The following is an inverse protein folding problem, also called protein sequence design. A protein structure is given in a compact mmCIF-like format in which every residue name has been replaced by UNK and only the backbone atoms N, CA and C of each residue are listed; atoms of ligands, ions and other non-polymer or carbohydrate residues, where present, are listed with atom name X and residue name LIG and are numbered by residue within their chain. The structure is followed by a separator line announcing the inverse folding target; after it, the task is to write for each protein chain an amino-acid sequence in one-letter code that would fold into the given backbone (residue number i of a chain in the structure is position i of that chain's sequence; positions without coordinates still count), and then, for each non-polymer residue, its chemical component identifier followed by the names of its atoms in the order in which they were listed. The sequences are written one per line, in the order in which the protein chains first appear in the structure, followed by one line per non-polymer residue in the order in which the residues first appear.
data_IF_796361369025
#
_entry.id   IF_796361369025
#
_cell.length_a   1.000
_cell.length_b   1.000
_cell.length_c   1.000
_cell.angle_alpha   90.00
_cell.angle_beta   90.00
_cell.angle_gamma   90.00
#
_symmetry.space_group_name_H-M   'P 1'
#
loop_
_entity.id
_entity.type
_entity.pdbx_description
1 polymer ?
#
# COMPACT_ATOMS: atom_id res chain seq x y z
N UNK A 1 59.39 -35.90 12.49
CA UNK A 1 58.94 -36.62 11.42
C UNK A 1 60.01 -37.66 10.86
N UNK A 2 59.74 -38.71 10.57
CA UNK A 2 61.02 -39.43 9.17
C UNK A 2 60.38 -39.34 8.09
N UNK A 3 61.59 -38.95 7.07
CA UNK A 3 61.42 -38.88 5.86
C UNK A 3 60.88 -40.11 5.08
N UNK A 4 60.49 -40.30 3.82
CA UNK A 4 60.40 -41.12 3.13
C UNK A 4 60.94 -42.20 3.08
N UNK A 5 62.20 -41.90 2.97
CA UNK A 5 63.44 -42.84 2.52
C UNK A 5 63.82 -43.60 3.29
N UNK A 6 64.02 -42.70 5.23
CA UNK A 6 63.50 -44.04 6.00
C UNK A 6 62.84 -44.75 6.08
N UNK A 7 60.90 -44.37 6.11
CA UNK A 7 60.02 -45.19 5.94
C UNK A 7 59.94 -46.28 5.04
N UNK A 8 60.37 -46.04 3.67
CA UNK A 8 61.01 -46.74 2.70
C UNK A 8 61.54 -48.29 3.13
N UNK A 9 62.74 -47.56 3.58
CA UNK A 9 64.19 -48.67 3.87
C UNK A 9 63.39 -49.35 4.89
N UNK A 10 63.15 -48.92 5.87
CA UNK A 10 62.09 -49.96 7.01
C UNK A 10 61.18 -50.61 6.59
N UNK A 11 60.37 -50.51 5.93
CA UNK A 11 59.08 -50.94 5.27
C UNK A 11 59.35 -51.80 4.11
N UNK A 12 60.44 -51.79 3.51
CA UNK A 12 60.88 -52.29 2.44
C UNK A 12 60.45 -54.05 1.95
N UNK A 13 60.03 -55.25 2.92
CA UNK A 13 59.93 -55.86 2.63
C UNK A 13 58.57 -56.29 3.30
N UNK A 14 57.68 -55.17 3.88
CA UNK A 14 56.67 -55.52 4.33
C UNK A 14 55.64 -55.65 3.31
N UNK A 15 54.82 -56.41 3.08
CA UNK A 15 53.88 -57.25 2.03
C UNK A 15 52.75 -56.00 1.54
N UNK A 16 52.24 -55.05 2.79
CA UNK A 16 51.19 -54.09 2.38
C UNK A 16 52.35 -52.76 1.49
N UNK A 17 53.46 -52.89 1.82
CA UNK A 17 54.36 -51.77 1.54
C UNK A 17 54.42 -52.05 -0.29
N UNK A 18 55.21 -53.66 -0.67
CA UNK A 18 54.96 -53.90 -1.84
C UNK A 18 53.43 -53.95 -3.05
N UNK A 19 52.54 -54.35 -2.01
CA UNK A 19 51.19 -54.65 -2.69
C UNK A 19 50.75 -52.96 -3.37
N UNK A 20 51.40 -51.96 -2.58
CA UNK A 20 51.46 -50.68 -3.36
C UNK A 20 52.06 -50.92 -4.60
N UNK A 21 52.14 -50.86 -6.38
CA UNK A 21 52.78 -50.89 -7.25
C UNK A 21 53.85 -50.01 -7.48
N UNK A 22 53.26 -48.86 -7.86
CA UNK A 22 53.63 -47.58 -8.17
C UNK A 22 54.26 -46.99 -6.36
N UNK A 23 55.66 -46.41 -6.76
CA UNK A 23 56.75 -45.98 -5.91
C UNK A 23 56.06 -44.52 -5.07
N UNK A 24 55.41 -43.36 -6.66
CA UNK A 24 54.97 -42.50 -6.64
C UNK A 24 53.73 -42.88 -5.79
N UNK A 25 52.71 -43.35 -5.70
CA UNK A 25 51.54 -43.84 -4.91
C UNK A 25 52.00 -44.06 -3.48
N UNK A 26 52.79 -44.96 -3.02
CA UNK A 26 53.51 -44.77 -1.80
C UNK A 26 54.33 -43.87 -1.03
N UNK A 27 54.65 -43.12 -1.58
CA UNK A 27 55.18 -41.31 -1.30
C UNK A 27 53.62 -40.84 -1.24
N UNK A 28 53.04 -41.12 -1.94
CA UNK A 28 51.43 -40.02 -2.20
C UNK A 28 50.86 -40.32 -0.46
N UNK A 29 50.52 -41.70 -0.95
CA UNK A 29 49.97 -42.38 0.60
C UNK A 29 50.97 -41.21 1.92
N UNK A 30 52.01 -42.03 1.91
CA UNK A 30 53.00 -41.53 3.31
C UNK A 30 52.68 -40.13 3.63
N UNK A 31 52.77 -39.13 2.55
CA UNK A 31 52.42 -37.58 2.58
C UNK A 31 51.27 -37.39 2.85
N UNK A 32 50.30 -37.87 2.61
CA UNK A 32 49.11 -37.84 3.01
C UNK A 32 48.58 -37.75 4.43
N UNK A 33 49.31 -39.49 4.43
CA UNK A 33 49.40 -39.66 6.41
C UNK A 33 49.72 -38.61 7.12
N UNK A 34 50.89 -38.38 6.88
CA UNK A 34 52.03 -37.19 7.12
C UNK A 34 50.45 -35.72 7.44
N UNK A 35 50.35 -35.49 6.51
CA UNK A 35 49.05 -34.16 6.71
C UNK A 35 48.48 -34.69 7.34
N UNK A 36 47.42 -35.84 7.35
CA UNK A 36 46.49 -36.04 7.99
C UNK A 36 46.79 -36.04 9.91
N UNK A 37 48.16 -36.89 10.07
CA UNK A 37 48.78 -36.53 11.38
C UNK A 37 48.80 -35.31 11.87
N UNK A 38 49.46 -34.33 11.07
CA UNK A 38 49.41 -32.70 11.69
C UNK A 38 48.16 -32.39 11.41
N UNK A 39 47.29 -32.44 10.75
CA UNK A 39 45.86 -32.01 11.03
C UNK A 39 44.79 -32.08 12.20
N UNK A 40 45.04 -33.79 12.11
CA UNK A 40 44.35 -34.74 13.58
C UNK A 40 45.32 -33.97 15.17
N UNK A 41 46.74 -33.65 14.79
CA UNK A 41 47.07 -32.80 16.14
C UNK A 41 46.54 -31.64 16.46
N UNK A 42 46.79 -30.71 15.22
CA UNK A 42 46.05 -29.84 15.04
C UNK A 42 44.71 -29.28 15.77
N UNK A 43 43.69 -30.25 15.09
CA UNK A 43 42.55 -30.30 15.72
C UNK A 43 41.93 -30.60 16.67
N UNK A 44 42.82 -31.68 17.33
CA UNK A 44 42.93 -31.98 18.88
C UNK A 44 42.74 -30.98 19.62
N UNK A 45 44.27 -30.00 20.14
CA UNK A 45 44.75 -28.80 19.75
C UNK A 45 43.98 -28.01 20.45
N UNK A 46 43.04 -27.53 19.12
CA UNK A 46 41.67 -26.52 19.08
C UNK A 46 40.30 -27.37 19.60
N UNK A 47 40.08 -28.80 19.52
CA UNK A 47 38.77 -29.10 20.54
C UNK A 47 39.34 -28.83 21.91
N UNK A 48 40.53 -29.12 22.20
CA UNK A 48 40.61 -29.44 23.77
C UNK A 48 40.16 -27.70 23.88
N UNK A 49 40.82 -26.60 23.42
CA UNK A 49 40.20 -25.27 24.10
C UNK A 49 39.28 -24.87 23.93
N UNK A 50 38.47 -25.48 23.19
CA UNK A 50 37.03 -25.02 22.73
C UNK A 50 36.49 -25.71 24.12
N UNK A 51 36.78 -27.03 23.94
CA UNK A 51 36.20 -28.09 25.39
C UNK A 51 36.49 -26.93 26.64
N UNK A 52 37.39 -26.39 27.17
CA UNK A 52 38.19 -25.98 28.39
C UNK A 52 37.23 -24.75 28.49
N UNK A 53 36.89 -24.12 27.52
CA UNK A 53 36.32 -22.54 27.41
C UNK A 53 35.01 -22.69 27.87
N UNK A 54 34.03 -24.25 26.94
CA UNK A 54 32.76 -24.39 26.72
C UNK A 54 32.60 -24.82 28.56
N UNK A 55 33.45 -25.82 29.02
CA UNK A 55 33.14 -26.52 30.59
C UNK A 55 33.27 -25.37 31.40
N UNK A 56 34.30 -24.32 31.25
CA UNK A 56 34.27 -22.94 32.21
C UNK A 56 33.22 -22.20 32.04
N UNK A 57 32.48 -22.40 30.88
CA UNK A 57 31.06 -21.05 30.60
C UNK A 57 30.66 -21.53 31.58
N UNK A 58 30.04 -23.30 31.13
CA UNK A 58 29.08 -24.08 31.75
C UNK A 58 29.08 -23.98 33.39
N UNK A 59 30.13 -23.73 33.70
CA UNK A 59 30.56 -23.38 35.53
C UNK A 59 30.19 -22.46 35.80
N UNK A 60 29.86 -21.50 35.63
CA UNK A 60 29.16 -20.05 35.44
C UNK A 60 28.38 -20.15 35.30
N UNK A 61 27.30 -20.43 34.13
CA UNK A 61 26.08 -20.52 34.34
C UNK A 61 25.21 -21.39 35.51
N UNK A 62 25.91 -22.05 36.19
CA UNK A 62 25.60 -23.22 37.16
C UNK A 62 25.35 -22.07 37.96
N UNK A 63 25.84 -21.05 38.37
CA UNK A 63 26.16 -20.25 39.87
C UNK A 63 24.95 -18.98 39.63
N UNK A 64 23.62 -19.41 39.69
CA UNK A 64 22.26 -19.18 39.84
C UNK A 64 22.14 -17.63 40.78
N UNK A 65 23.23 -17.68 41.32
CA UNK A 65 23.77 -16.10 42.13
C UNK A 65 23.88 -15.17 41.30
N UNK A 66 24.59 -15.22 39.97
CA UNK A 66 25.42 -14.27 39.06
C UNK A 66 24.33 -13.22 38.26
N UNK A 67 25.33 -11.55 38.88
CA UNK A 67 24.09 -10.79 38.24
C UNK A 67 25.37 -9.89 37.40
N UNK A 68 24.52 -9.15 36.40
CA UNK A 68 25.61 -7.90 35.69
C UNK A 68 26.63 -7.38 36.80
N UNK A 69 26.04 -7.16 38.02
CA UNK A 69 26.77 -6.44 39.28
C UNK A 69 27.68 -7.34 40.54
N UNK A 70 28.09 -8.66 39.65
CA UNK A 70 28.42 -9.57 40.89
C UNK A 70 30.10 -9.27 40.21
N UNK A 71 31.17 -9.23 41.34
CA UNK A 71 32.47 -9.39 41.46
C UNK A 71 33.39 -10.21 40.96
N UNK A 72 34.29 -10.48 40.29
CA UNK A 72 34.94 -12.05 40.32
C UNK A 72 35.33 -12.11 41.36
N UNK A 73 35.62 -11.87 42.37
CA UNK A 73 36.86 -11.91 43.64
C UNK A 73 35.69 -12.52 44.48
N UNK A 74 34.30 -12.91 44.47
CA UNK A 74 32.97 -13.41 45.23
C UNK A 74 32.91 -15.09 44.88
N UNK A 75 32.70 -14.62 42.52
CA UNK A 75 32.50 -16.02 41.88
C UNK A 75 33.49 -16.36 42.56
N UNK A 76 34.90 -16.33 41.82
CA UNK A 76 36.29 -17.00 42.44
C UNK A 76 35.93 -17.69 43.36
N UNK A 77 35.96 -17.42 44.84
CA UNK A 77 35.58 -17.88 45.67
C UNK A 77 34.82 -19.15 45.91
N UNK A 78 33.61 -18.93 45.20
CA UNK A 78 32.87 -20.47 45.06
C UNK A 78 33.31 -21.45 44.19
N UNK A 79 33.77 -21.00 43.18
CA UNK A 79 34.32 -21.83 41.68
C UNK A 79 35.94 -22.27 41.81
N UNK A 80 36.60 -21.73 42.64
CA UNK A 80 38.38 -22.10 42.82
C UNK A 80 38.67 -23.30 42.55
N UNK A 81 37.38 -24.34 43.52
CA UNK A 81 37.64 -25.59 43.47
C UNK A 81 37.67 -26.70 42.58
N UNK A 82 37.02 -25.99 42.03
CA UNK A 82 36.23 -27.23 40.30
C UNK A 82 37.32 -27.24 39.67
N UNK A 83 36.99 -28.63 39.04
CA UNK A 83 38.30 -29.17 38.18
C UNK A 83 38.20 -28.33 36.71
N UNK A 84 36.98 -27.60 36.55
CA UNK A 84 36.75 -26.93 35.03
C UNK A 84 37.20 -25.46 34.98
N UNK A 85 37.45 -25.08 36.70
CA UNK A 85 37.73 -23.70 36.87
C UNK A 85 39.77 -24.16 36.95
N UNK A 86 39.92 -25.22 37.02
CA UNK A 86 41.80 -25.63 37.54
C UNK A 86 42.18 -25.90 35.94
N UNK A 87 41.41 -26.68 35.23
CA UNK A 87 42.01 -26.77 33.40
C UNK A 87 42.16 -25.45 32.86
N UNK A 88 41.94 -23.93 32.99
CA UNK A 88 41.80 -22.79 32.68
C UNK A 88 43.40 -22.45 33.25
N UNK A 89 44.45 -22.69 32.94
CA UNK A 89 45.92 -22.29 33.68
C UNK A 89 46.09 -21.00 34.07
N UNK A 90 45.72 -19.88 33.09
CA UNK A 90 45.67 -18.46 33.31
C UNK A 90 44.60 -17.74 34.32
N UNK A 91 44.91 -17.28 34.95
CA UNK A 91 44.32 -16.48 35.98
C UNK A 91 43.51 -15.31 35.22
N UNK A 92 44.21 -14.50 34.21
CA UNK A 92 43.57 -13.44 33.58
C UNK A 92 42.39 -13.74 32.27
N UNK A 93 42.54 -14.98 31.97
CA UNK A 93 41.91 -15.81 30.73
C UNK A 93 40.27 -16.14 31.52
N UNK A 94 40.68 -16.81 32.95
CA UNK A 94 39.64 -16.89 33.64
C UNK A 94 38.30 -15.93 34.14
N UNK A 95 39.26 -14.86 34.28
CA UNK A 95 38.29 -13.19 34.72
C UNK A 95 37.86 -12.89 33.11
N UNK A 96 38.83 -12.63 32.02
CA UNK A 96 37.95 -12.18 30.65
C UNK A 96 36.97 -13.07 30.52
N UNK A 97 36.67 -14.44 30.28
CA UNK A 97 35.70 -15.08 30.28
C UNK A 97 34.27 -14.89 31.50
N UNK A 98 34.91 -14.68 32.60
CA UNK A 98 33.79 -14.07 33.22
C UNK A 98 33.22 -12.58 32.78
N UNK A 99 34.24 -11.86 32.85
CA UNK A 99 33.28 -10.32 32.28
C UNK A 99 33.03 -10.53 31.19
N UNK A 100 32.99 -11.57 30.17
CA UNK A 100 32.40 -11.99 28.63
C UNK A 100 30.89 -12.43 29.48
N UNK A 101 30.61 -13.70 30.57
CA UNK A 101 29.61 -14.14 30.10
C UNK A 101 28.83 -13.07 30.90
N UNK A 102 28.73 -12.06 32.28
CA UNK A 102 28.11 -11.06 32.69
C UNK A 102 28.06 -9.92 31.72
N UNK A 103 28.71 -9.74 30.95
CA UNK A 103 27.94 -8.79 29.97
C UNK A 103 26.95 -9.38 29.02
N UNK A 104 27.17 -11.09 28.71
CA UNK A 104 25.95 -11.41 27.85
C UNK A 104 24.55 -11.32 29.06
N UNK A 105 24.69 -11.80 30.20
CA UNK A 105 23.53 -11.74 30.84
C UNK A 105 22.91 -9.99 31.39
N UNK A 106 23.93 -9.01 30.75
CA UNK A 106 23.19 -7.87 30.17
C UNK A 106 22.52 -7.41 28.95
N UNK A 107 23.15 -7.81 28.04
CA UNK A 107 22.48 -7.73 26.67
C UNK A 107 21.31 -8.98 26.34
N UNK A 108 20.98 -9.90 27.22
CA UNK A 108 19.63 -10.76 26.82
C UNK A 108 18.59 -9.84 27.59
N UNK A 109 17.59 -9.07 26.99
CA UNK A 109 16.35 -8.47 27.30
C UNK A 109 15.60 -9.42 28.41
N UNK A 110 15.11 -8.95 29.54
CA UNK A 110 14.24 -9.50 30.34
C UNK A 110 13.12 -9.86 29.53
N UNK A 111 12.80 -11.06 29.92
CA UNK A 111 11.54 -11.42 29.45
C UNK A 111 10.41 -10.83 29.27
N UNK A 112 10.22 -9.98 30.80
CA UNK A 112 9.12 -9.10 30.73
C UNK A 112 9.55 -8.05 29.75
N UNK A 113 11.13 -7.21 29.50
CA UNK A 113 11.09 -6.34 28.26
C UNK A 113 10.74 -6.23 26.79
N UNK A 114 10.91 -8.14 26.51
CA UNK A 114 10.46 -8.49 25.60
C UNK A 114 8.86 -8.46 25.20
N UNK A 115 8.33 -8.74 26.56
CA UNK A 115 7.42 -8.70 26.36
C UNK A 115 6.49 -7.33 26.35
N UNK A 116 6.73 -6.34 26.60
CA UNK A 116 6.08 -4.69 26.91
C UNK A 116 6.28 -4.28 25.56
N UNK A 117 7.83 -4.53 24.88
CA UNK A 117 7.95 -4.08 23.32
C UNK A 117 7.15 -4.70 22.63
N UNK A 118 6.89 -6.24 22.54
CA UNK A 118 5.79 -6.89 21.67
C UNK A 118 4.54 -6.12 21.49
N UNK A 119 4.17 -5.89 23.21
CA UNK A 119 3.04 -5.08 22.73
C UNK A 119 2.65 -3.48 22.54
N UNK A 120 3.80 -2.78 22.74
CA UNK A 120 3.96 -1.67 22.00
C UNK A 120 3.64 -1.90 20.65
N UNK A 121 4.54 -2.57 20.25
CA UNK A 121 4.34 -2.83 18.51
C UNK A 121 3.03 -3.41 18.06
N UNK A 122 2.83 -4.40 18.62
CA UNK A 122 0.90 -4.25 18.20
C UNK A 122 -0.03 -3.41 18.65
N UNK A 123 0.26 -2.36 19.49
CA UNK A 123 -0.75 -1.55 19.94
C UNK A 123 -0.35 -0.32 18.77
N UNK A 124 0.73 0.23 18.31
CA UNK A 124 1.67 0.71 17.24
C UNK A 124 0.86 0.30 16.34
N UNK A 125 0.80 -0.80 15.66
CA UNK A 125 0.65 -1.69 14.24
C UNK A 125 -1.18 -1.22 13.99
N UNK A 126 -2.31 -1.52 15.46
CA UNK A 126 -3.46 -1.25 15.40
C UNK A 126 -4.04 0.02 15.58
N UNK A 127 -2.85 1.06 16.09
CA UNK A 127 -3.32 1.99 15.83
C UNK A 127 -3.08 2.98 14.51
N UNK A 128 -1.84 2.80 13.76
CA UNK A 128 -1.84 2.98 11.74
C UNK A 128 -2.62 2.75 11.84
N UNK A 129 -3.61 0.95 11.82
CA UNK A 129 -4.05 0.77 10.66
C UNK A 129 -5.47 0.94 10.97
N UNK A 130 -5.84 1.46 11.89
CA UNK A 130 -7.10 2.36 12.50
C UNK A 130 -7.43 3.71 11.61
N UNK A 131 -5.87 4.63 11.75
CA UNK A 131 -5.54 5.98 11.29
C UNK A 131 -5.67 5.74 10.07
N UNK A 132 -4.85 4.92 9.08
CA UNK A 132 -5.26 5.16 8.01
C UNK A 132 -6.78 4.32 7.34
N UNK A 133 -7.56 3.64 8.45
CA UNK A 133 -8.85 3.67 7.95
C UNK A 133 -9.83 4.70 8.26
N UNK A 134 -9.66 5.63 9.22
CA UNK A 134 -10.34 6.65 9.24
C UNK A 134 -9.87 7.90 8.41
N UNK A 135 -8.73 7.96 7.80
CA UNK A 135 -8.17 8.58 6.53
C UNK A 135 -9.11 8.56 5.23
N UNK A 136 -9.42 7.13 5.52
CA UNK A 136 -9.70 6.66 3.67
C UNK A 136 -11.08 7.37 4.18
N UNK A 137 -11.94 6.70 5.42
CA UNK A 137 -13.19 6.92 5.50
C UNK A 137 -13.30 8.63 5.25
N UNK A 138 -12.69 9.71 6.22
CA UNK A 138 -12.60 11.07 6.26
C UNK A 138 -12.69 11.83 4.28
N UNK A 139 -11.73 10.96 3.68
CA UNK A 139 -11.83 11.43 2.61
C UNK A 139 -12.55 10.61 1.24
N UNK A 140 -12.83 9.74 1.58
CA UNK A 140 -14.51 9.25 0.85
C UNK A 140 -15.37 10.06 1.25
N UNK A 141 -16.01 10.17 2.55
CA UNK A 141 -17.40 11.33 2.49
C UNK A 141 -16.94 12.66 2.03
N UNK A 142 -15.35 13.17 2.24
CA UNK A 142 -14.99 14.65 1.72
C UNK A 142 -15.42 14.55 0.05
N UNK A 143 -15.12 13.48 -0.46
CA UNK A 143 -15.00 13.44 -2.06
C UNK A 143 -16.49 13.26 -2.26
N UNK A 144 -17.57 12.61 -1.39
CA UNK A 144 -19.11 12.26 -1.95
C UNK A 144 -19.56 13.62 -1.52
N UNK A 145 -19.54 14.47 -0.24
CA UNK A 145 -20.33 15.43 -0.47
C UNK A 145 -19.61 16.60 -1.51
N UNK A 146 -18.45 16.78 -1.87
CA UNK A 146 -18.40 17.59 -3.12
C UNK A 146 -19.05 17.58 -3.95
N UNK A 147 -19.02 15.89 -4.61
CA UNK A 147 -19.80 15.33 -5.62
C UNK A 147 -21.07 15.56 -6.18
N UNK A 148 -22.02 15.69 -4.31
CA UNK A 148 -23.60 15.76 -4.32
C UNK A 148 -23.50 17.21 -4.23
N UNK A 149 -22.54 18.11 -3.75
CA UNK A 149 -22.92 19.90 -4.01
C UNK A 149 -22.56 20.37 -5.55
N UNK A 150 -21.81 19.54 -6.37
CA UNK A 150 -21.22 19.59 -8.13
C UNK A 150 -22.95 19.41 -8.25
N UNK A 151 -23.09 18.38 -7.80
CA UNK A 151 -24.42 17.70 -8.76
C UNK A 151 -26.09 18.51 -8.64
N UNK A 152 -25.57 18.98 -7.21
CA UNK A 152 -27.05 20.39 -7.10
C UNK A 152 -26.89 21.51 -7.97
N UNK A 153 -25.77 21.94 -7.53
CA UNK A 153 -25.37 22.91 -8.78
C UNK A 153 -25.63 22.92 -10.20
N UNK A 154 -25.26 21.63 -10.43
CA UNK A 154 -25.86 21.66 -12.03
C UNK A 154 -27.01 21.18 -12.63
N UNK A 155 -27.94 20.51 -11.87
CA UNK A 155 -29.28 20.70 -11.27
C UNK A 155 -30.36 21.97 -11.07
N UNK A 156 -29.24 22.68 -10.52
CA UNK A 156 -29.95 23.89 -10.25
C UNK A 156 -29.71 25.11 -11.75
N UNK A 157 -28.16 24.97 -12.01
CA UNK A 157 -27.88 25.66 -13.41
C UNK A 157 -29.20 25.00 -14.91
N UNK A 158 -29.21 23.67 -15.17
CA UNK A 158 -29.76 23.31 -15.84
C UNK A 158 -31.27 23.38 -15.90
N UNK A 159 -31.90 23.73 -14.40
CA UNK A 159 -33.59 24.01 -14.68
C UNK A 159 -33.23 25.36 -14.42
N UNK A 160 -32.18 26.31 -14.41
CA UNK A 160 -32.61 27.66 -15.10
C UNK A 160 -32.38 28.14 -16.31
N UNK A 161 -31.22 26.83 -16.85
CA UNK A 161 -31.26 27.01 -18.14
C UNK A 161 -32.42 27.11 -19.12
N UNK A 162 -33.40 25.80 -18.68
CA UNK A 162 -34.48 25.18 -18.90
C UNK A 162 -35.96 26.43 -18.95
N UNK A 163 -35.56 27.08 -17.60
CA UNK A 163 -36.45 27.72 -17.26
C UNK A 163 -36.50 29.46 -17.91
N UNK A 164 -35.01 29.69 -18.54
CA UNK A 164 -34.77 30.74 -19.21
C UNK A 164 -34.97 30.32 -20.94
N UNK A 165 -35.30 29.53 -21.64
CA UNK A 165 -35.77 28.69 -22.81
C UNK A 165 -36.66 28.67 -22.78
N UNK A 166 -38.02 28.40 -21.50
CA UNK A 166 -39.11 28.68 -21.98
C UNK A 166 -39.93 29.87 -22.25
N UNK A 167 -38.85 30.90 -21.19
CA UNK A 167 -39.25 32.17 -21.38
C UNK A 167 -38.90 33.15 -22.32
N UNK A 168 -38.01 32.11 -23.12
CA UNK A 168 -37.92 32.59 -24.82
C UNK A 168 -38.84 32.59 -25.82
N UNK A 169 -39.51 30.91 -25.68
CA UNK A 169 -40.24 30.70 -26.43
C UNK A 169 -41.23 31.56 -25.88
N UNK A 170 -42.03 31.47 -24.81
CA UNK A 170 -43.03 32.18 -24.05
C UNK A 170 -43.23 34.07 -25.26
N UNK A 171 -42.20 33.95 -24.70
CA UNK A 171 -41.93 36.06 -24.77
C UNK A 171 -40.81 36.68 -25.92
N UNK A 172 -40.38 35.81 -26.74
CA UNK A 172 -39.26 36.33 -28.00
C UNK A 172 -40.01 35.54 -29.10
N UNK A 173 -41.02 36.05 -29.46
CA UNK A 173 -41.95 35.15 -31.01
C UNK A 173 -41.23 35.68 -32.46
N UNK A 174 -41.00 36.29 -32.49
CA UNK A 174 -40.15 37.56 -33.52
C UNK A 174 -39.01 37.03 -34.24
N UNK A 175 -38.69 36.16 -35.15
CA UNK A 175 -37.26 36.25 -35.50
C UNK A 175 -36.25 37.65 -35.69
N UNK A 176 -36.58 38.47 -35.68
CA UNK A 176 -36.48 40.25 -35.63
C UNK A 176 -36.05 41.03 -34.81
N UNK A 177 -36.73 40.34 -33.34
CA UNK A 177 -36.79 40.82 -32.36
C UNK A 177 -35.17 41.05 -31.55
N UNK A 178 -34.91 42.12 -31.37
CA UNK A 178 -33.36 42.59 -30.56
C UNK A 178 -33.29 42.00 -29.27
N UNK A 179 -32.21 42.08 -28.79
CA UNK A 179 -31.88 41.40 -27.40
C UNK A 179 -32.34 42.59 -26.65
N UNK A 180 -32.11 43.82 -27.07
CA UNK A 180 -32.54 45.50 -26.03
C UNK A 180 -34.26 44.80 -25.68
N UNK A 181 -34.67 44.17 -26.55
CA UNK A 181 -36.53 44.37 -26.23
C UNK A 181 -36.68 43.32 -25.95
N UNK A 182 -36.21 41.67 -26.05
CA UNK A 182 -36.15 41.05 -25.40
C UNK A 182 -36.42 41.00 -23.87
N UNK A 183 -35.02 41.08 -24.13
CA UNK A 183 -34.65 41.90 -22.16
C UNK A 183 -35.40 42.56 -21.66
N UNK A 184 -36.14 43.72 -22.21
CA UNK A 184 -37.06 44.39 -21.51
C UNK A 184 -38.50 43.48 -20.87
N UNK A 185 -39.14 42.70 -21.82
CA UNK A 185 -40.10 41.50 -21.92
C UNK A 185 -39.39 40.52 -20.72
N UNK A 186 -38.25 40.50 -20.70
CA UNK A 186 -38.01 38.91 -19.69
C UNK A 186 -37.30 39.92 -18.21
N UNK A 187 -37.34 40.69 -18.21
CA UNK A 187 -36.95 41.18 -16.80
C UNK A 187 -38.24 41.57 -16.32
N UNK A 188 -39.38 41.40 -17.05
CA UNK A 188 -40.69 41.68 -16.01
C UNK A 188 -41.02 40.24 -15.39
N UNK A 189 -41.03 38.91 -15.90
CA UNK A 189 -41.33 38.05 -15.63
C UNK A 189 -40.08 37.29 -14.18
N UNK A 190 -41.42 37.32 -13.27
CA UNK A 190 -40.90 36.51 -11.90
C UNK A 190 -39.67 35.54 -11.74
N UNK A 191 -39.33 34.65 -12.78
CA UNK A 191 -38.29 33.71 -12.94
C UNK A 191 -37.38 34.32 -13.59
N UNK A 192 -37.04 35.88 -14.15
CA UNK A 192 -35.62 36.65 -14.67
C UNK A 192 -34.79 36.53 -13.37
N UNK A 193 -35.01 37.08 -12.28
CA UNK A 193 -34.04 36.91 -11.12
C UNK A 193 -33.32 35.12 -11.05
N UNK A 194 -34.15 34.39 -10.39
CA UNK A 194 -33.41 33.38 -10.34
C UNK A 194 -32.20 32.78 -11.57
N UNK A 195 -32.90 32.82 -12.71
CA UNK A 195 -32.00 33.16 -14.16
C UNK A 195 -30.46 34.19 -14.38
N UNK A 196 -31.27 34.97 -13.51
CA UNK A 196 -30.32 35.90 -13.50
C UNK A 196 -28.58 35.74 -12.53
N UNK A 197 -29.23 35.29 -11.53
CA UNK A 197 -28.40 34.84 -10.42
C UNK A 197 -27.68 33.83 -10.68
N UNK A 198 -27.91 32.39 -11.36
CA UNK A 198 -27.22 30.89 -11.76
C UNK A 198 -26.68 31.21 -13.20
N UNK A 199 -27.59 31.79 -14.52
CA UNK A 199 -26.73 31.85 -15.47
C UNK A 199 -25.54 32.87 -15.55
N UNK A 200 -24.39 33.22 -15.90
CA UNK A 200 -23.52 34.04 -16.55
C UNK A 200 -24.65 34.62 -17.79
N UNK A 201 -24.01 36.07 -18.09
CA UNK A 201 -24.20 37.21 -18.90
C UNK A 201 -24.12 36.37 -20.39
N UNK A 202 -23.23 35.89 -20.53
CA UNK A 202 -22.24 34.88 -21.95
C UNK A 202 -23.07 34.19 -21.95
N UNK A 203 -23.68 33.29 -21.16
CA UNK A 203 -24.26 31.78 -21.25
C UNK A 203 -25.75 32.14 -21.92
N UNK A 204 -26.66 33.04 -21.04
CA UNK A 204 -27.64 33.67 -21.86
C UNK A 204 -27.42 34.64 -22.52
N UNK A 205 -27.11 35.05 -23.37
CA UNK A 205 -26.81 35.82 -24.72
C UNK A 205 -26.26 34.81 -25.63
N UNK A 206 -25.71 33.59 -25.21
CA UNK A 206 -25.78 32.56 -26.36
C UNK A 206 -27.40 31.53 -26.76
N UNK A 207 -27.50 31.32 -25.53
CA UNK A 207 -28.74 30.61 -25.31
C UNK A 207 -30.16 31.56 -26.29
N UNK A 208 -29.78 32.68 -26.17
CA UNK A 208 -30.74 33.82 -26.94
C UNK A 208 -30.79 33.49 -28.81
N UNK A 209 -29.31 33.69 -28.80
CA UNK A 209 -29.20 33.66 -30.64
C UNK A 209 -29.08 32.08 -30.84
N UNK A 210 -29.03 31.02 -29.84
CA UNK A 210 -29.65 29.70 -30.48
C UNK A 210 -30.80 30.33 -30.52
N UNK A 211 -31.84 30.17 -29.72
CA UNK A 211 -33.39 30.60 -29.73
C UNK A 211 -33.45 31.00 -31.27
N UNK A 212 -32.88 32.47 -31.34
CA UNK A 212 -33.44 33.68 -32.43
C UNK A 212 -32.82 32.45 -33.90
N UNK A 213 -31.72 31.88 -33.92
CA UNK A 213 -31.41 31.38 -35.22
C UNK A 213 -32.79 29.99 -35.63
N UNK A 214 -32.96 29.72 -34.18
CA UNK A 214 -34.01 28.09 -34.10
C UNK A 214 -35.45 28.91 -34.89
N UNK A 215 -35.83 30.16 -34.57
CA UNK A 215 -36.86 30.75 -34.76
C UNK A 215 -36.62 31.28 -36.44
N UNK A 216 -35.87 31.61 -36.82
CA UNK A 216 -35.37 32.14 -38.33
C UNK A 216 -35.38 30.84 -39.12
N UNK A 217 -34.92 30.01 -38.45
CA UNK A 217 -34.84 28.46 -39.27
C UNK A 217 -36.47 27.94 -39.27
N UNK A 218 -37.01 28.11 -38.84
CA UNK A 218 -39.00 27.74 -38.73
C UNK A 218 -39.41 28.55 -39.15
N UNK A 219 -39.24 29.75 -39.52
CA UNK A 219 -39.93 30.55 -40.21
C UNK A 219 -39.32 30.26 -41.27
N UNK A 220 -38.37 30.11 -41.82
CA UNK A 220 -37.90 29.84 -43.33
C UNK A 220 -38.34 28.63 -44.03
N UNK A 221 -38.67 27.73 -42.96
CA UNK A 221 -38.95 26.05 -43.37
C UNK A 221 -40.46 26.32 -43.03
N UNK A 222 -41.45 27.00 -42.94
CA UNK A 222 -42.82 27.57 -43.09
C UNK A 222 -42.73 28.82 -43.74
N UNK A 223 -42.87 28.58 -45.48
CA UNK A 223 -43.48 29.52 -46.04
C UNK A 223 -45.49 29.30 -46.22
N UNK A 224 -45.78 30.83 -45.78
CA UNK A 224 -47.27 30.31 -46.21
C UNK A 224 -47.59 29.78 -47.58
N UNK A 225 -48.49 28.91 -47.56
CA UNK A 225 -49.32 28.50 -48.75
C UNK A 225 -50.24 29.64 -49.09
N UNK A 226 -49.88 30.41 -50.05
CA UNK A 226 -50.66 31.30 -50.92
C UNK A 226 -49.89 31.58 -52.01
N UNK A 227 -50.30 31.83 -53.24
CA UNK A 227 -51.87 31.38 -53.86
C UNK A 227 -51.69 30.48 -55.28
N UNK A 228 -52.23 30.13 -55.85
CA UNK A 228 -52.97 29.81 -56.71
C UNK A 228 -54.46 28.53 -56.74
N UNK A 229 -55.49 29.34 -56.56
CA UNK A 229 -56.61 28.33 -57.76
C UNK A 229 -57.42 27.35 -56.80
N UNK A 230 -58.58 28.46 -57.01
CA UNK A 230 -60.10 27.56 -56.75
C UNK A 230 -60.66 26.80 -56.18
N UNK A 231 -61.69 26.95 -55.34
CA UNK A 231 -63.01 25.87 -54.73
C UNK A 231 -63.10 25.68 -53.73
N UNK A 232 -63.98 25.91 -53.04
CA UNK A 232 -65.02 25.44 -52.22
C UNK A 232 -64.54 24.63 -50.87
N UNK A 233 -65.40 24.78 -50.02
CA UNK A 233 -65.55 23.86 -48.83
C UNK A 233 -64.77 24.47 -47.24
N UNK A 234 -65.62 24.94 -46.53
CA UNK A 234 -65.82 25.18 -45.02
C UNK A 234 -64.92 23.67 -44.63
N UNK A 235 -64.39 23.71 -43.60
CA UNK A 235 -64.38 22.79 -42.16
C UNK A 235 -63.53 22.97 -41.41
N UNK A 236 -63.74 23.21 -40.21
CA UNK A 236 -63.07 22.44 -38.73
C UNK A 236 -61.15 23.23 -38.59
N UNK A 237 -61.31 25.18 -37.74
CA UNK A 237 -60.50 24.39 -36.97
C UNK A 237 -60.66 23.47 -35.28
N UNK A 238 -60.43 22.57 -35.23
CA UNK A 238 -59.90 22.24 -33.68
C UNK A 238 -59.15 20.44 -33.92
N UNK A 239 -58.07 20.29 -32.89
CA UNK A 239 -57.57 19.13 -32.56
C UNK A 239 -56.08 18.88 -33.77
N UNK A 240 -54.60 19.22 -33.24
CA UNK A 240 -54.29 18.22 -32.42
C UNK A 240 -53.60 18.75 -30.65
N UNK A 241 -54.32 19.11 -29.96
CA UNK A 241 -53.36 18.69 -28.69
C UNK A 241 -54.36 17.57 -28.10
N UNK A 242 -52.86 16.70 -27.82
CA UNK A 242 -52.85 15.63 -27.07
C UNK A 242 -52.51 14.28 -28.60
N UNK A 243 -51.39 14.49 -28.56
CA UNK A 243 -50.47 13.24 -29.23
C UNK A 243 -49.57 12.81 -28.78
N UNK A 244 -48.32 13.80 -27.56
CA UNK A 244 -47.24 13.41 -27.45
C UNK A 244 -46.89 13.80 -25.99
N UNK A 245 -48.20 13.70 -25.32
CA UNK A 245 -48.59 13.15 -24.02
C UNK A 245 -48.44 11.64 -23.49
N UNK A 246 -48.42 10.82 -24.51
CA UNK A 246 -48.42 9.44 -23.63
C UNK A 246 -47.63 8.57 -23.93
N UNK A 247 -46.66 8.88 -24.48
CA UNK A 247 -45.35 8.04 -24.63
C UNK A 247 -44.42 7.72 -24.31
N UNK A 248 -44.07 9.15 -22.95
CA UNK A 248 -43.07 9.39 -22.18
C UNK A 248 -43.17 8.54 -20.76
N UNK A 249 -44.64 8.26 -20.81
CA UNK A 249 -45.25 7.71 -19.16
C UNK A 249 -44.83 6.46 -18.69
N UNK A 250 -44.94 5.56 -20.30
CA UNK A 250 -44.67 4.19 -20.32
C UNK A 250 -43.38 3.26 -20.25
N UNK A 251 -42.45 4.53 -20.05
CA UNK A 251 -41.03 4.65 -19.75
C UNK A 251 -40.66 4.44 -18.04
N UNK A 252 -41.18 5.20 -17.66
CA UNK A 252 -40.54 5.49 -16.04
C UNK A 252 -41.21 4.39 -15.11
N UNK A 253 -42.45 3.60 -15.60
CA UNK A 253 -43.25 2.49 -14.70
C UNK A 253 -42.40 0.83 -14.71
N UNK A 254 -41.36 0.88 -15.71
CA UNK A 254 -40.63 -0.78 -15.61
C UNK A 254 -38.98 -0.45 -15.01
N UNK A 255 -38.95 0.12 -14.73
CA UNK A 255 -37.79 0.36 -13.77
C UNK A 255 -37.87 0.73 -12.35
N UNK A 256 -38.82 0.97 -11.64
CA UNK A 256 -38.90 0.94 -10.60
C UNK A 256 -39.71 -0.45 -9.76
N UNK A 257 -39.81 -1.48 -10.21
CA UNK A 257 -40.13 -3.03 -10.15
C UNK A 257 -39.03 -3.98 -10.09
N UNK A 258 -37.65 -3.39 -10.23
CA UNK A 258 -36.49 -4.43 -10.22
C UNK A 258 -35.09 -4.42 -9.12
N UNK A 259 -35.72 -3.31 -8.00
CA UNK A 259 -35.13 -3.68 -6.65
C UNK A 259 -36.11 -3.75 -5.52
N UNK A 260 -36.21 -4.76 -5.20
CA UNK A 260 -36.50 -5.33 -4.02
C UNK A 260 -36.07 -6.52 -3.95
#
# INVERSE_FOLDING_TARGET
MSSFGDFSTKYQKDERFKAIDKARDRESMFQDFLSELRKREKDEKHREKEKTRTDFMNLLKEQKSLTKHSHWSDVKRKIHSDPRYKAVDSSSRREDWFREYVKKLDETPSREDSGARKEREKRERQEASLREREKEVKEALSSSMREREKERDQQLHNEQETNFRTMLLDLVRDPNMTWKEAKKALRKDSRWEFVGDVLPRSERDEIFKEHMASLAKKMRDFPQKSSSDSGVGYMSFLFLSHSLFIITSMLSRSKSNATS
#
